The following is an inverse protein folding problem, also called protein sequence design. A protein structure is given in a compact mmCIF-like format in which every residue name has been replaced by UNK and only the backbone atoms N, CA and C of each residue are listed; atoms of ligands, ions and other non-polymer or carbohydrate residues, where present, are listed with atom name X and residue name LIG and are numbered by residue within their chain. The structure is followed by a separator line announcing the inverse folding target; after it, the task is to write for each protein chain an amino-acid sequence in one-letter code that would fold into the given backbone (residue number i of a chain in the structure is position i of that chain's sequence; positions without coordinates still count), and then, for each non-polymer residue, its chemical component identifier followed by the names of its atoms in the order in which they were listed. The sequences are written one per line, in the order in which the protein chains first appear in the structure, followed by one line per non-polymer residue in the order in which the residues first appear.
data_IF_242747654075
#
_entry.id   IF_242747654075
#
_cell.length_a   1.000
_cell.length_b   1.000
_cell.length_c   1.000
_cell.angle_alpha   90.00
_cell.angle_beta   90.00
_cell.angle_gamma   90.00
#
_symmetry.space_group_name_H-M   'P 1'
#
loop_
_entity.id
_entity.type
_entity.pdbx_description
1 polymer ?
#
# COMPACT_ATOMS: atom_id res chain seq x y z
N UNK A 1 7.24 -49.80 50.40
CA UNK A 1 6.44 -48.91 49.75
C UNK A 1 7.03 -47.83 48.73
N UNK A 2 7.17 -47.74 47.32
CA UNK A 2 7.76 -47.48 46.36
C UNK A 2 7.13 -45.48 46.73
N UNK A 3 8.58 -45.28 46.21
CA UNK A 3 8.90 -44.06 46.58
C UNK A 3 7.97 -43.21 45.29
N UNK A 4 7.09 -42.59 45.48
CA UNK A 4 6.27 -41.85 44.80
C UNK A 4 6.49 -40.36 44.71
N UNK A 5 6.91 -39.78 43.59
CA UNK A 5 6.74 -38.79 43.26
C UNK A 5 6.32 -37.46 43.67
N UNK A 6 4.96 -37.45 44.01
CA UNK A 6 4.13 -36.44 44.18
C UNK A 6 4.27 -35.06 44.52
N UNK A 7 3.69 -34.67 43.13
CA UNK A 7 4.05 -33.49 42.85
C UNK A 7 2.58 -32.83 42.10
N UNK A 8 1.57 -32.59 42.26
CA UNK A 8 0.54 -32.53 41.97
C UNK A 8 0.27 -31.10 42.41
N UNK A 9 0.23 -30.01 41.07
CA UNK A 9 -0.19 -28.81 41.45
C UNK A 9 -1.45 -28.46 42.69
N UNK A 10 -1.09 -28.30 43.84
CA UNK A 10 -2.06 -27.61 44.63
C UNK A 10 -1.94 -29.05 46.21
N UNK A 11 -1.04 -30.12 46.00
CA UNK A 11 -1.20 -31.42 46.79
C UNK A 11 0.22 -30.89 47.90
N UNK A 12 0.17 -32.31 48.63
CA UNK A 12 1.09 -32.05 49.88
C UNK A 12 2.16 -32.59 49.53
N UNK A 13 3.37 -31.49 49.31
CA UNK A 13 5.14 -32.05 49.66
C UNK A 13 5.86 -33.20 49.67
N UNK A 14 6.54 -34.02 48.58
CA UNK A 14 7.49 -34.97 48.99
C UNK A 14 7.93 -34.72 50.19
N UNK A 15 7.87 -35.54 50.86
CA UNK A 15 8.81 -36.23 52.53
C UNK A 15 9.99 -36.20 52.28
N UNK A 16 10.63 -36.29 51.15
CA UNK A 16 12.30 -35.86 51.01
C UNK A 16 12.64 -34.68 50.66
N UNK A 17 12.21 -33.30 50.45
CA UNK A 17 12.52 -31.89 50.40
C UNK A 17 11.43 -31.09 48.92
N UNK A 18 11.43 -30.06 49.13
CA UNK A 18 10.42 -28.78 48.24
C UNK A 18 11.78 -28.90 47.08
N UNK A 19 10.87 -29.47 46.17
CA UNK A 19 11.47 -29.16 44.43
C UNK A 19 11.67 -28.04 44.30
N UNK A 20 13.18 -27.10 44.50
CA UNK A 20 13.26 -25.80 44.03
C UNK A 20 12.84 -25.56 42.53
N UNK A 21 12.82 -26.58 41.88
CA UNK A 21 13.02 -26.39 40.50
C UNK A 21 11.70 -26.42 40.04
N UNK A 22 10.51 -26.23 39.85
CA UNK A 22 9.07 -26.70 39.28
C UNK A 22 8.92 -26.61 38.21
N UNK A 23 9.49 -26.18 37.21
CA UNK A 23 9.20 -25.66 35.78
C UNK A 23 10.50 -25.36 35.16
N UNK A 24 10.32 -26.63 33.98
CA UNK A 24 11.24 -26.48 32.88
C UNK A 24 11.37 -25.47 32.42
N UNK A 25 12.11 -24.44 31.53
CA UNK A 25 12.17 -23.66 31.13
C UNK A 25 12.40 -24.21 29.59
N UNK A 26 11.90 -23.58 28.54
CA UNK A 26 12.28 -24.49 27.03
C UNK A 26 13.42 -22.99 26.54
N UNK A 27 14.47 -23.68 26.48
CA UNK A 27 15.71 -22.43 26.22
C UNK A 27 15.16 -21.36 25.29
N UNK A 28 14.67 -22.08 23.92
CA UNK A 28 14.33 -20.86 22.61
C UNK A 28 12.77 -20.34 22.97
N UNK A 29 13.05 -18.53 22.81
CA UNK A 29 11.60 -18.31 22.98
C UNK A 29 10.76 -18.99 21.55
N UNK A 30 9.49 -18.13 21.46
CA UNK A 30 8.62 -18.42 19.75
C UNK A 30 8.87 -17.17 19.38
N UNK A 31 9.14 -17.30 18.42
CA UNK A 31 9.21 -16.14 17.07
C UNK A 31 8.32 -15.94 16.66
N UNK A 32 7.96 -14.74 16.41
CA UNK A 32 6.78 -14.07 15.36
C UNK A 32 7.54 -14.09 14.20
N UNK A 33 6.54 -14.73 13.21
CA UNK A 33 7.03 -14.67 11.69
C UNK A 33 6.71 -13.20 11.17
N UNK A 34 8.26 -13.02 10.47
CA UNK A 34 8.04 -11.68 9.57
C UNK A 34 7.25 -11.43 9.21
N UNK A 35 6.39 -10.29 9.01
CA UNK A 35 5.49 -9.70 8.42
C UNK A 35 5.84 -9.14 6.94
N UNK A 36 5.53 -10.14 5.99
CA UNK A 36 5.55 -9.92 4.56
C UNK A 36 5.13 -8.29 4.21
N UNK A 37 6.32 -7.66 2.96
CA UNK A 37 6.27 -6.61 2.12
C UNK A 37 5.16 -6.53 1.32
N UNK A 38 4.02 -5.94 1.17
CA UNK A 38 3.25 -5.96 -0.23
C UNK A 38 3.43 -4.75 -1.36
N UNK A 39 2.90 -3.87 -0.76
CA UNK A 39 3.29 -2.49 -1.46
C UNK A 39 4.47 -2.07 -2.32
N UNK A 40 5.38 -2.62 -1.33
CA UNK A 40 6.82 -2.11 -1.88
C UNK A 40 7.67 -2.92 -2.90
N UNK A 41 7.17 -3.96 -3.11
CA UNK A 41 7.40 -5.11 -4.22
C UNK A 41 6.72 -3.87 -5.56
N UNK A 42 6.34 -3.08 -5.74
CA UNK A 42 5.66 -2.26 -6.95
C UNK A 42 6.59 -0.75 -7.08
N UNK A 43 7.16 -0.43 -5.87
CA UNK A 43 7.73 1.07 -5.84
C UNK A 43 8.99 1.29 -6.75
N UNK A 44 9.29 2.05 -7.91
CA UNK A 44 10.09 2.77 -8.35
C UNK A 44 11.11 3.32 -7.21
N UNK A 45 12.42 3.30 -6.68
CA UNK A 45 13.09 4.25 -6.13
C UNK A 45 13.96 5.17 -6.51
N UNK A 46 13.60 6.45 -6.07
CA UNK A 46 14.34 7.43 -6.68
C UNK A 46 15.69 7.92 -5.21
N UNK A 47 16.52 7.94 -5.43
CA UNK A 47 17.81 8.46 -4.51
C UNK A 47 18.33 9.60 -4.31
N UNK A 48 17.71 10.44 -3.21
CA UNK A 48 18.08 12.03 -2.69
C UNK A 48 19.53 12.49 -2.82
N UNK A 49 20.22 13.03 -3.60
CA UNK A 49 21.39 13.32 -3.17
C UNK A 49 22.47 14.08 -1.99
N UNK A 50 22.80 14.25 -1.79
CA UNK A 50 23.51 15.07 -0.13
C UNK A 50 22.99 16.38 -1.09
N UNK A 51 23.03 17.75 0.12
CA UNK A 51 23.04 19.47 -0.23
C UNK A 51 22.18 19.54 -1.06
N UNK A 52 20.90 18.45 -1.49
CA UNK A 52 19.77 19.56 -1.99
C UNK A 52 18.27 19.48 -1.30
N UNK A 53 18.46 19.74 0.20
CA UNK A 53 17.37 19.63 0.89
C UNK A 53 16.38 18.93 1.23
N UNK A 54 15.21 18.68 1.70
CA UNK A 54 14.48 17.41 1.76
C UNK A 54 12.97 17.57 0.74
N UNK A 55 13.33 18.61 -0.06
CA UNK A 55 12.28 18.33 -1.27
C UNK A 55 12.97 18.32 -2.51
N UNK A 56 12.20 17.10 -3.36
CA UNK A 56 12.54 16.26 -4.52
C UNK A 56 11.27 17.04 -5.14
N UNK A 57 11.80 17.73 -6.63
CA UNK A 57 10.65 18.21 -7.99
C UNK A 57 11.16 17.68 -8.95
N UNK A 58 10.11 17.04 -9.84
CA UNK A 58 10.21 16.81 -10.93
C UNK A 58 8.89 17.29 -11.94
N UNK A 59 9.46 17.61 -13.07
CA UNK A 59 8.50 17.84 -14.06
C UNK A 59 7.58 17.44 -14.60
N UNK A 60 6.53 17.59 -14.50
CA UNK A 60 5.57 16.60 -15.58
C UNK A 60 4.85 17.36 -16.88
N UNK A 61 5.61 17.20 -18.30
CA UNK A 61 5.56 18.18 -19.20
C UNK A 61 3.75 17.40 -19.48
N UNK A 62 2.65 18.24 -19.48
CA UNK A 62 1.80 17.67 -20.45
C UNK A 62 1.82 17.71 -22.08
N UNK A 63 1.08 16.62 -22.50
CA UNK A 63 0.51 16.48 -23.79
C UNK A 63 -0.40 17.91 -24.18
N UNK A 64 -0.34 18.41 -25.34
CA UNK A 64 -1.08 19.36 -25.98
C UNK A 64 -2.48 19.31 -25.40
N UNK A 65 -3.44 17.88 -25.47
CA UNK A 65 -4.85 17.63 -25.49
C UNK A 65 -5.16 17.21 -24.64
N UNK A 66 -4.31 16.81 -23.22
CA UNK A 66 -4.35 16.61 -22.04
C UNK A 66 -4.87 17.58 -21.34
N UNK A 67 -6.52 17.57 -20.82
CA UNK A 67 -7.43 18.27 -20.20
C UNK A 67 -6.59 18.87 -18.86
N UNK A 68 -5.14 18.53 -18.57
CA UNK A 68 -4.39 19.88 -17.25
C UNK A 68 -3.82 20.82 -18.25
N UNK A 69 -3.58 20.26 -19.62
CA UNK A 69 -3.11 21.48 -20.00
C UNK A 69 -4.14 22.86 -20.59
N UNK A 70 -4.02 23.63 -19.59
CA UNK A 70 -4.91 24.52 -19.61
C UNK A 70 -4.19 25.85 -19.68
N UNK A 71 -3.98 26.58 -20.85
CA UNK A 71 -3.05 27.48 -20.74
C UNK A 71 -3.66 28.84 -21.26
N UNK A 72 -2.85 29.83 -21.33
CA UNK A 72 -3.47 31.38 -21.84
C UNK A 72 -2.99 31.52 -23.19
N UNK A 73 -1.99 30.66 -23.73
CA UNK A 73 -0.92 31.14 -24.92
C UNK A 73 -1.73 30.82 -26.00
N UNK A 74 -3.22 29.52 -26.54
CA UNK A 74 -4.15 29.47 -27.25
C UNK A 74 -4.73 30.48 -27.93
N UNK A 75 -4.48 31.70 -28.01
CA UNK A 75 -5.51 32.92 -27.95
C UNK A 75 -5.57 33.07 -29.89
N UNK A 76 -6.70 33.12 -30.34
CA UNK A 76 -7.67 33.63 -31.82
C UNK A 76 -7.39 35.04 -31.63
N UNK A 77 -7.05 36.19 -32.53
CA UNK A 77 -6.80 37.63 -32.74
C UNK A 77 -7.88 38.04 -32.11
N UNK A 78 -9.00 37.48 -31.64
CA UNK A 78 -10.32 37.95 -30.54
C UNK A 78 -10.61 37.93 -29.71
N UNK A 79 -9.22 37.38 -29.00
CA UNK A 79 -8.93 36.98 -27.41
C UNK A 79 -10.29 36.22 -26.48
N UNK A 80 -10.28 34.49 -27.17
CA UNK A 80 -11.01 34.22 -26.21
C UNK A 80 -10.38 33.33 -26.17
N UNK A 81 -10.34 33.14 -24.84
CA UNK A 81 -9.77 32.04 -23.73
C UNK A 81 -10.19 30.61 -24.42
N UNK A 82 -9.82 29.63 -23.93
CA UNK A 82 -9.65 28.53 -23.92
C UNK A 82 -10.94 28.10 -22.74
N UNK A 83 -12.12 28.53 -22.57
CA UNK A 83 -13.05 28.09 -21.28
C UNK A 83 -12.92 26.87 -20.43
N UNK A 84 -12.76 25.88 -21.42
CA UNK A 84 -12.84 24.69 -20.79
C UNK A 84 -11.37 23.23 -21.26
N UNK A 85 -10.81 23.74 -20.45
CA UNK A 85 -9.75 22.32 -20.55
C UNK A 85 -8.56 22.36 -21.77
N UNK A 86 -8.67 21.56 -22.68
CA UNK A 86 -7.38 21.13 -23.38
C UNK A 86 -8.67 22.21 -24.92
N UNK A 87 -7.60 21.83 -26.36
CA UNK A 87 -7.79 22.56 -27.55
C UNK A 87 -9.34 21.68 -28.06
N UNK A 88 -9.82 20.53 -27.41
CA UNK A 88 -11.12 19.73 -27.65
C UNK A 88 -12.06 20.18 -26.25
N UNK A 89 -12.02 20.82 -25.74
CA UNK A 89 -13.28 21.65 -24.45
C UNK A 89 -13.33 20.19 -23.51
N UNK A 90 -12.20 19.42 -23.62
CA UNK A 90 -11.94 17.89 -22.69
C UNK A 90 -13.20 16.81 -23.13
N UNK A 91 -13.92 17.08 -24.62
CA UNK A 91 -14.85 16.18 -24.95
C UNK A 91 -14.14 15.25 -25.80
N UNK A 92 -14.98 14.07 -25.82
CA UNK A 92 -14.63 12.86 -27.14
C UNK A 92 -15.59 12.57 -28.03
N UNK A 93 -16.80 13.82 -27.90
CA UNK A 93 -18.05 14.06 -29.08
C UNK A 93 -17.64 14.61 -30.07
N UNK A 94 -18.02 14.05 -31.42
CA UNK A 94 -17.60 14.31 -32.77
C UNK A 94 -18.01 15.72 -32.54
N UNK A 95 -19.12 16.38 -32.42
CA UNK A 95 -19.37 17.20 -33.47
C UNK A 95 -18.78 18.56 -32.48
N UNK A 96 -17.73 18.59 -31.28
CA UNK A 96 -17.40 19.41 -30.47
C UNK A 96 -15.95 19.13 -30.89
N UNK A 97 -15.28 17.98 -31.61
CA UNK A 97 -14.32 17.90 -32.29
C UNK A 97 -13.96 18.66 -33.51
N UNK A 98 -14.90 17.97 -34.34
CA UNK A 98 -14.99 18.36 -35.68
C UNK A 98 -15.01 19.92 -35.81
N UNK A 99 -15.76 21.09 -34.68
CA UNK A 99 -15.57 22.16 -34.70
C UNK A 99 -14.50 22.71 -34.12
N UNK A 100 -13.95 21.88 -33.21
CA UNK A 100 -12.46 22.93 -33.00
C UNK A 100 -11.43 22.27 -33.61
N UNK A 101 -11.39 21.39 -35.00
CA UNK A 101 -9.83 21.42 -35.55
C UNK A 101 -9.41 22.58 -36.12
N UNK A 102 -7.84 22.55 -35.66
CA UNK A 102 -7.33 23.59 -36.64
C UNK A 102 -7.63 23.85 -37.82
N UNK A 103 -8.22 24.06 -38.22
CA UNK A 103 -8.19 24.50 -39.88
C UNK A 103 -7.56 25.54 -40.35
N UNK A 104 -6.76 25.31 -41.74
CA UNK A 104 -6.19 26.19 -42.31
C UNK A 104 -6.56 27.00 -43.57
N UNK A 105 -6.93 28.13 -43.88
CA UNK A 105 -7.06 29.13 -44.60
C UNK A 105 -6.26 29.50 -45.90
N UNK A 106 -6.73 29.38 -47.14
CA UNK A 106 -5.49 29.82 -48.01
C UNK A 106 -4.79 31.31 -48.12
N UNK A 107 -5.97 32.17 -47.17
CA UNK A 107 -5.17 33.79 -46.91
C UNK A 107 -4.19 32.99 -45.35
N UNK A 108 -3.20 33.47 -45.85
CA UNK A 108 -1.83 33.79 -44.51
C UNK A 108 -2.31 34.21 -43.17
N UNK A 109 -2.14 33.94 -42.12
CA UNK A 109 -2.43 34.49 -40.98
C UNK A 109 -1.52 34.13 -39.61
N UNK A 110 -2.11 34.40 -38.62
CA UNK A 110 -1.46 34.30 -37.09
C UNK A 110 -2.97 33.23 -36.82
N UNK A 111 -3.18 32.05 -37.33
CA UNK A 111 -4.28 31.47 -36.97
C UNK A 111 -3.92 30.15 -35.33
N UNK A 112 -4.41 29.60 -35.10
CA UNK A 112 -4.08 28.35 -34.42
C UNK A 112 -2.83 28.12 -33.64
N UNK A 113 -2.65 29.09 -32.99
CA UNK A 113 -1.82 28.80 -31.98
C UNK A 113 -2.47 27.93 -30.68
N UNK A 114 -1.00 27.39 -30.36
CA UNK A 114 -1.21 26.14 -28.90
C UNK A 114 -0.17 26.58 -28.34
N UNK A 115 -0.71 26.32 -26.88
CA UNK A 115 0.35 26.49 -25.37
C UNK A 115 0.95 25.30 -25.01
N UNK A 116 1.64 25.02 -24.41
CA UNK A 116 2.61 23.89 -23.25
C UNK A 116 2.30 23.87 -21.93
N UNK A 117 1.98 23.39 -21.00
CA UNK A 117 1.89 23.63 -19.70
C UNK A 117 3.06 22.59 -19.16
N UNK A 118 3.67 22.92 -18.15
CA UNK A 118 4.60 21.96 -17.38
C UNK A 118 3.54 22.06 -15.58
N UNK A 119 3.54 20.73 -15.39
CA UNK A 119 2.98 20.63 -14.01
C UNK A 119 4.70 20.46 -13.18
N UNK A 120 4.63 21.12 -11.70
CA UNK A 120 5.41 20.85 -10.97
C UNK A 120 5.02 19.90 -10.20
N UNK A 121 5.76 18.35 -9.79
CA UNK A 121 5.40 17.25 -8.76
C UNK A 121 6.43 17.28 -7.76
N UNK A 122 6.31 17.67 -6.59
CA UNK A 122 6.82 17.49 -5.07
C UNK A 122 6.51 16.08 -4.06
N UNK A 123 7.67 15.24 -3.80
CA UNK A 123 8.07 14.58 -2.62
C UNK A 123 8.95 15.09 -1.80
N UNK A 124 7.95 14.99 -0.79
CA UNK A 124 8.74 15.47 0.65
C UNK A 124 9.59 14.04 1.32
N UNK A 125 11.05 14.12 2.04
CA UNK A 125 11.75 13.10 2.87
C UNK A 125 11.67 13.47 4.13
N UNK A 126 11.52 12.69 5.03
CA UNK A 126 10.93 13.07 6.41
C UNK A 126 12.34 11.78 7.40
N UNK A 127 12.30 12.35 8.04
CA UNK A 127 12.96 11.39 9.28
C UNK A 127 13.00 10.55 9.96
N UNK A 128 12.13 9.33 10.44
CA UNK A 128 11.68 8.56 11.20
C UNK A 128 13.25 7.72 11.73
N UNK A 129 12.48 7.34 13.07
CA UNK A 129 13.45 6.75 14.24
C UNK A 129 12.85 6.41 15.48
N UNK A 130 13.44 5.02 16.84
CA UNK A 130 12.57 5.15 17.44
C UNK A 130 14.16 4.28 18.31
N UNK A 131 14.08 4.38 19.58
CA UNK A 131 15.24 4.08 20.36
C UNK A 131 14.78 3.00 22.10
N UNK A 132 15.46 1.79 22.41
CA UNK A 132 15.20 1.14 23.16
C UNK A 132 16.39 1.31 24.14
N UNK A 133 16.25 1.28 25.68
CA UNK A 133 17.13 1.30 26.52
C UNK A 133 17.41 -0.25 27.27
N UNK A 134 18.23 -0.36 27.69
CA UNK A 134 18.84 -1.36 28.72
C UNK A 134 19.52 -1.50 29.80
N UNK A 135 19.68 -1.66 31.02
CA UNK A 135 20.63 -1.51 31.63
C UNK A 135 21.77 -2.98 31.74
N UNK A 136 22.62 -3.26 32.49
CA UNK A 136 23.63 -4.17 32.43
C UNK A 136 23.36 -5.43 33.07
N UNK A 137 22.68 -4.76 34.63
CA UNK A 137 22.20 -5.72 35.30
C UNK A 137 20.76 -6.49 34.72
N UNK A 138 19.91 -5.91 33.77
CA UNK A 138 18.70 -6.67 33.02
C UNK A 138 19.40 -7.62 31.97
N UNK A 139 20.57 -7.44 31.20
CA UNK A 139 21.19 -8.38 30.54
C UNK A 139 21.84 -9.74 31.47
N UNK A 140 22.65 -9.57 32.87
CA UNK A 140 23.13 -10.59 33.56
C UNK A 140 22.12 -10.88 34.09
N UNK A 141 20.89 -10.26 34.40
CA UNK A 141 20.25 -11.37 35.21
C UNK A 141 18.84 -12.00 34.30
N UNK A 142 18.76 -12.03 33.13
CA UNK A 142 18.05 -12.09 31.98
C UNK A 142 18.57 -14.07 31.97
N UNK A 143 16.78 -14.48 31.94
CA UNK A 143 16.94 -15.99 31.49
C UNK A 143 16.56 -16.61 29.75
N UNK A 144 16.74 -15.78 29.34
CA UNK A 144 16.97 -15.97 27.68
C UNK A 144 18.41 -15.31 27.53
N UNK A 145 19.00 -16.26 27.08
CA UNK A 145 20.63 -16.12 26.44
C UNK A 145 20.93 -15.06 25.14
N UNK A 146 19.60 -14.86 24.52
CA UNK A 146 19.25 -14.61 23.43
C UNK A 146 18.83 -13.04 23.23
N UNK A 147 18.40 -12.56 24.16
CA UNK A 147 17.62 -11.49 24.48
C UNK A 147 17.83 -10.02 23.43
N UNK A 148 19.23 -9.76 23.29
CA UNK A 148 19.49 -9.11 22.24
C UNK A 148 19.25 -9.34 21.23
N UNK A 149 19.46 -10.69 20.53
CA UNK A 149 19.44 -10.41 19.54
C UNK A 149 17.79 -10.50 19.09
N UNK A 150 17.50 -11.00 19.88
CA UNK A 150 15.48 -10.66 19.89
C UNK A 150 15.00 -9.24 19.33
N UNK A 151 15.94 -8.60 20.18
CA UNK A 151 15.18 -7.14 20.19
C UNK A 151 16.10 -6.51 19.11
N UNK A 152 16.84 -6.82 18.94
CA UNK A 152 17.29 -6.21 17.41
C UNK A 152 16.69 -6.70 15.78
N UNK A 153 16.14 -7.95 16.17
CA UNK A 153 15.21 -8.66 15.10
C UNK A 153 13.84 -7.62 15.13
N UNK A 154 13.82 -7.40 16.34
CA UNK A 154 12.41 -6.47 16.50
C UNK A 154 12.39 -5.33 16.25
N UNK A 155 12.99 -4.42 16.48
CA UNK A 155 13.31 -3.32 15.90
C UNK A 155 13.61 -3.21 14.35
N UNK A 156 14.28 -4.12 13.92
CA UNK A 156 14.51 -4.50 12.38
C UNK A 156 12.94 -4.13 12.01
N UNK A 157 12.17 -5.34 12.07
CA UNK A 157 10.79 -5.59 11.82
C UNK A 157 10.00 -4.70 11.67
N UNK A 158 9.39 -4.33 12.97
CA UNK A 158 8.58 -3.29 13.57
C UNK A 158 9.07 -1.50 12.27
N UNK A 159 10.63 -1.28 12.26
CA UNK A 159 10.93 -0.41 11.55
C UNK A 159 10.33 -0.70 9.71
N UNK A 160 10.49 -1.81 9.22
CA UNK A 160 10.14 -2.17 8.22
C UNK A 160 8.27 -2.26 7.86
N UNK A 161 8.18 -2.99 8.70
CA UNK A 161 6.16 -2.36 9.42
C UNK A 161 5.68 -0.95 9.10
N UNK A 162 6.43 -0.17 9.80
CA UNK A 162 5.76 1.29 9.56
C UNK A 162 6.20 1.79 8.55
N UNK A 163 7.22 1.75 7.93
CA UNK A 163 7.61 2.34 6.12
C UNK A 163 6.26 1.65 5.21
N UNK A 164 5.87 0.52 4.99
CA UNK A 164 5.39 -0.45 4.80
C UNK A 164 4.04 0.52 5.09
N UNK A 165 3.34 0.96 6.63
CA UNK A 165 1.82 1.59 6.66
C UNK A 165 2.07 3.07 6.06
N UNK A 166 3.15 3.53 6.27
CA UNK A 166 3.08 4.63 5.45
C UNK A 166 3.34 4.97 4.05
N UNK A 167 3.45 3.58 3.62
CA UNK A 167 3.65 3.87 2.32
C UNK A 167 2.08 3.57 1.74
N UNK A 168 1.29 2.57 2.32
CA UNK A 168 -0.09 2.00 2.16
C UNK A 168 -0.93 3.46 2.59
N UNK A 169 -0.77 4.54 3.84
CA UNK A 169 -1.28 5.54 3.70
C UNK A 169 -0.95 6.69 2.56
N UNK A 170 0.26 6.91 2.07
CA UNK A 170 0.30 8.14 1.14
C UNK A 170 -0.09 7.21 -0.31
N UNK A 171 -0.52 6.07 -0.91
CA UNK A 171 -0.91 5.53 -1.24
C UNK A 171 -2.33 5.41 -1.82
N UNK A 172 -3.32 5.73 -0.41
CA UNK A 172 -4.29 5.42 -0.33
C UNK A 172 -5.08 7.02 -0.32
N UNK A 173 -4.43 7.81 0.13
CA UNK A 173 -4.37 9.58 0.01
C UNK A 173 -4.06 10.16 -1.33
N UNK A 174 -3.54 9.66 -2.15
CA UNK A 174 -2.77 9.87 -3.06
C UNK A 174 -3.80 9.72 -4.50
N UNK A 175 -4.62 8.80 -4.44
CA UNK A 175 -5.34 8.11 -5.26
C UNK A 175 -6.21 9.50 -6.38
N UNK A 176 -5.63 9.23 -7.11
CA UNK A 176 -6.37 10.21 -7.95
C UNK A 176 -8.18 9.85 -8.64
N UNK A 177 -8.46 8.05 -8.62
CA UNK A 177 -9.56 8.02 -9.15
C UNK A 177 -10.58 7.23 -7.72
N UNK A 178 -10.73 8.07 -7.37
CA UNK A 178 -11.88 7.22 -6.44
C UNK A 178 -13.22 7.15 -6.87
N UNK A 179 -13.81 5.85 -6.61
CA UNK A 179 -15.11 5.40 -6.45
C UNK A 179 -15.67 4.55 -5.39
N UNK A 180 -16.94 4.92 -5.50
CA UNK A 180 -17.57 4.38 -4.49
C UNK A 180 -18.35 3.04 -4.96
N UNK A 181 -18.69 1.81 -4.21
CA UNK A 181 -19.31 0.74 -4.35
C UNK A 181 -20.89 0.82 -4.15
N UNK A 182 -22.07 0.37 -5.18
CA UNK A 182 -23.11 0.68 -5.10
C UNK A 182 -23.63 2.15 -5.65
N UNK A 183 -24.52 2.74 -4.80
CA UNK A 183 -25.23 4.02 -5.07
C UNK A 183 -24.33 4.99 -4.10
N UNK A 184 -23.22 4.77 -3.18
CA UNK A 184 -23.02 5.94 -2.30
C UNK A 184 -21.76 6.55 -2.89
N UNK A 185 -21.84 8.27 -2.37
CA UNK A 185 -21.50 8.66 -3.20
C UNK A 185 -19.86 9.60 -2.61
N UNK A 186 -20.38 9.40 -0.92
CA UNK A 186 -19.31 9.82 0.36
C UNK A 186 -19.11 8.36 0.77
N UNK A 187 -18.45 8.79 1.88
CA UNK A 187 -17.69 7.57 3.00
C UNK A 187 -18.70 6.94 4.09
N UNK A 188 -19.48 8.36 4.17
CA UNK A 188 -20.53 8.59 5.22
C UNK A 188 -21.99 8.23 4.68
N UNK A 189 -22.05 7.41 2.89
CA UNK A 189 -22.80 7.47 2.89
C UNK A 189 -23.43 5.80 2.28
N UNK A 190 -22.10 4.60 2.35
CA UNK A 190 -21.90 3.44 2.09
C UNK A 190 -22.81 2.72 3.60
N UNK A 191 -23.44 1.74 2.90
CA UNK A 191 -24.13 0.75 3.09
C UNK A 191 -24.17 -0.49 2.74
N UNK A 192 -25.15 -1.47 2.97
CA UNK A 192 -25.57 -3.04 3.40
C UNK A 192 -25.21 -3.13 2.01
N UNK A 193 -25.37 -2.37 0.89
CA UNK A 193 -25.97 -2.16 -0.40
C UNK A 193 -24.44 -2.29 -1.15
N UNK A 194 -23.89 -1.37 -0.91
CA UNK A 194 -22.32 -0.82 -1.52
C UNK A 194 -21.57 -2.01 -1.23
N UNK A 195 -21.82 -2.92 -1.69
CA UNK A 195 -20.98 -4.13 -1.75
C UNK A 195 -20.28 -3.98 -3.29
N UNK A 196 -19.18 -4.26 -3.75
CA UNK A 196 -18.03 -4.10 -4.95
C UNK A 196 -19.16 -5.21 -6.09
N UNK A 197 -19.72 -4.78 -7.09
CA UNK A 197 -19.64 -5.89 -8.05
C UNK A 197 -18.50 -6.08 -9.58
N UNK A 198 -18.88 -7.06 -10.08
CA UNK A 198 -18.21 -6.94 -11.24
C UNK A 198 -17.94 -5.42 -11.92
N UNK A 199 -19.50 -5.02 -12.19
CA UNK A 199 -19.85 -3.78 -13.21
C UNK A 199 -18.67 -2.67 -12.77
N UNK A 200 -18.39 -2.42 -11.11
CA UNK A 200 -17.56 -1.54 -10.95
C UNK A 200 -16.20 -2.18 -10.86
N UNK A 201 -15.69 -2.67 -10.79
CA UNK A 201 -14.24 -3.36 -11.04
C UNK A 201 -14.39 -2.91 -13.00
N UNK A 202 -15.51 -3.44 -13.81
CA UNK A 202 -15.27 -3.26 -14.85
C UNK A 202 -15.18 -1.40 -15.37
N UNK A 203 -16.03 -0.88 -14.56
CA UNK A 203 -15.81 0.78 -14.56
C UNK A 203 -14.72 1.35 -14.15
N UNK A 204 -13.63 0.82 -13.27
CA UNK A 204 -12.77 1.35 -12.63
C UNK A 204 -11.94 1.25 -14.00
N UNK A 205 -11.30 -0.24 -14.33
CA UNK A 205 -10.71 -0.66 -14.99
C UNK A 205 -10.62 0.21 -16.55
N UNK A 206 -12.22 0.54 -17.32
CA UNK A 206 -12.38 1.13 -18.42
C UNK A 206 -11.17 3.12 -17.87
N UNK A 207 -11.78 3.14 -16.72
CA UNK A 207 -11.31 4.68 -16.68
C UNK A 207 -9.91 4.60 -16.25
N UNK A 208 -9.24 3.73 -15.55
CA UNK A 208 -7.86 3.28 -15.67
C UNK A 208 -7.40 3.22 -17.41
N UNK A 209 -7.67 2.69 -18.65
CA UNK A 209 -7.80 2.77 -19.77
C UNK A 209 -7.63 3.93 -20.34
N UNK A 210 -8.40 4.50 -19.92
CA UNK A 210 -8.90 6.24 -20.86
C UNK A 210 -7.69 7.11 -20.02
N UNK A 211 -7.04 6.95 -18.47
CA UNK A 211 -5.84 7.45 -18.34
C UNK A 211 -4.57 6.64 -18.46
N UNK A 212 -4.84 5.65 -19.91
CA UNK A 212 -3.15 5.53 -20.23
C UNK A 212 -2.72 5.05 -19.07
N UNK A 213 -3.35 4.26 -18.28
CA UNK A 213 -2.85 3.34 -16.73
C UNK A 213 -2.16 1.90 -17.80
N UNK A 214 -0.47 1.54 -17.09
CA UNK A 214 0.12 0.53 -18.11
C UNK A 214 -1.06 -0.75 -17.03
N UNK A 215 -0.62 -2.02 -17.67
CA UNK A 215 -1.54 -3.03 -17.33
C UNK A 215 0.34 -3.67 -17.03
N UNK A 216 0.43 -4.29 -15.99
CA UNK A 216 1.56 -4.62 -15.29
C UNK A 216 2.49 -5.55 -15.96
N UNK A 217 1.39 -6.46 -16.28
CA UNK A 217 1.20 -8.02 -16.69
C UNK A 217 1.89 -8.68 -18.25
N UNK A 218 2.54 -9.03 -18.65
CA UNK A 218 2.74 -9.49 -19.89
C UNK A 218 1.81 -10.78 -19.88
N UNK A 219 0.58 -10.62 -20.90
CA UNK A 219 -0.15 -11.68 -21.46
C UNK A 219 -0.12 -13.00 -21.35
N UNK A 220 -0.33 -14.04 -19.88
CA UNK A 220 -0.01 -15.38 -19.70
C UNK A 220 0.21 -15.88 -20.74
N UNK A 221 0.84 -16.57 -21.50
CA UNK A 221 0.63 -17.71 -22.54
C UNK A 221 0.75 -18.95 -22.19
N UNK A 222 -0.45 -19.52 -22.12
CA UNK A 222 -0.53 -21.29 -21.58
C UNK A 222 0.64 -22.10 -21.94
N UNK A 223 1.07 -22.50 -21.05
CA UNK A 223 2.66 -23.35 -21.29
C UNK A 223 1.78 -24.50 -21.74
N UNK A 224 2.68 -25.32 -22.24
CA UNK A 224 2.40 -26.97 -22.41
C UNK A 224 2.15 -27.67 -21.34
N UNK A 225 1.54 -27.42 -20.52
CA UNK A 225 1.46 -28.41 -18.98
C UNK A 225 0.13 -28.04 -18.95
N UNK A 226 -0.45 -29.56 -19.05
CA UNK A 226 -2.00 -29.41 -18.85
C UNK A 226 -2.41 -29.08 -17.81
N UNK A 227 -3.77 -28.15 -17.51
CA UNK A 227 -4.48 -27.68 -16.93
C UNK A 227 -4.48 -26.40 -16.71
N UNK A 228 -3.22 -25.73 -17.22
CA UNK A 228 -2.63 -23.90 -17.20
C UNK A 228 -3.86 -23.16 -17.71
N UNK A 229 -4.37 -21.92 -17.41
CA UNK A 229 -5.54 -21.40 -18.03
C UNK A 229 -5.01 -20.27 -18.46
N UNK A 230 -4.99 -19.49 -19.80
CA UNK A 230 -4.50 -18.03 -19.80
C UNK A 230 -5.66 -17.20 -19.29
N UNK A 231 -4.88 -15.97 -18.74
CA UNK A 231 -5.60 -14.96 -17.88
C UNK A 231 -4.97 -13.54 -18.60
N UNK A 232 -5.79 -12.57 -19.08
CA UNK A 232 -5.67 -11.48 -19.35
C UNK A 232 -4.37 -10.41 -18.71
N UNK A 233 -3.79 -9.83 -18.98
CA UNK A 233 -2.92 -8.74 -18.39
C UNK A 233 -3.43 -7.91 -17.53
N UNK A 234 -3.36 -8.06 -16.11
CA UNK A 234 -3.97 -7.04 -15.08
C UNK A 234 -2.85 -6.00 -14.37
N UNK A 235 -3.70 -5.30 -13.60
CA UNK A 235 -3.21 -4.60 -12.52
C UNK A 235 -3.43 -5.26 -11.65
N UNK A 236 -2.07 -4.58 -10.31
CA UNK A 236 -2.67 -4.92 -8.91
C UNK A 236 -3.83 -4.41 -8.17
N UNK A 237 -4.39 -4.69 -7.65
CA UNK A 237 -5.73 -4.54 -6.35
C UNK A 237 -5.16 -4.79 -5.16
N UNK A 238 -4.66 -4.34 -4.45
CA UNK A 238 -4.38 -4.52 -2.98
C UNK A 238 -5.83 -4.89 -2.24
N UNK A 239 -6.21 -5.82 -1.60
CA UNK A 239 -7.69 -5.76 -0.41
C UNK A 239 -7.05 -5.89 0.87
N UNK A 240 -8.10 -5.99 1.53
CA UNK A 240 -8.25 -6.69 2.75
C UNK A 240 -8.77 -7.70 3.45
N UNK A 241 -8.46 -8.36 4.35
CA UNK A 241 -8.75 -10.11 4.29
C UNK A 241 -10.23 -10.46 4.13
N UNK A 242 -11.03 -9.26 4.61
CA UNK A 242 -12.38 -9.32 4.99
C UNK A 242 -13.09 -9.16 3.90
N UNK A 243 -12.30 -8.41 2.58
CA UNK A 243 -13.60 -9.02 1.11
C UNK A 243 -12.78 -10.31 0.35
N UNK A 244 -12.37 -11.46 1.32
CA UNK A 244 -11.82 -12.53 0.12
C UNK A 244 -13.73 -13.20 -0.10
N UNK A 245 -14.09 -13.06 0.35
CA UNK A 245 -15.49 -13.56 0.39
C UNK A 245 -16.24 -12.96 -0.37
N UNK A 246 -16.15 -11.79 -0.67
CA UNK A 246 -16.94 -10.75 -1.33
C UNK A 246 -16.34 -11.06 -3.07
N UNK A 247 -14.99 -11.32 -3.19
CA UNK A 247 -14.10 -11.76 -4.17
C UNK A 247 -14.63 -13.03 -5.09
N UNK A 248 -14.67 -14.14 -4.11
CA UNK A 248 -14.47 -15.71 -3.88
C UNK A 248 -16.36 -16.24 -4.65
N UNK A 249 -16.80 -15.34 -3.95
CA UNK A 249 -18.51 -15.36 -4.43
C UNK A 249 -19.04 -14.77 -5.80
N UNK A 250 -18.03 -13.70 -6.39
CA UNK A 250 -18.52 -12.97 -7.18
C UNK A 250 -18.65 -13.45 -8.70
N UNK A 251 -19.73 -13.05 -9.45
CA UNK A 251 -19.99 -13.81 -10.30
C UNK A 251 -19.95 -12.60 -11.41
N UNK A 252 -19.48 -12.90 -12.77
CA UNK A 252 -19.35 -12.22 -14.30
C UNK A 252 -20.68 -12.03 -14.85
N UNK A 253 -20.70 -11.48 -15.87
CA UNK A 253 -21.67 -10.85 -16.42
C UNK A 253 -22.73 -12.33 -17.04
N UNK A 254 -21.99 -13.01 -17.46
CA UNK A 254 -22.53 -14.37 -17.88
C UNK A 254 -23.28 -15.39 -16.92
N UNK A 255 -23.25 -15.07 -15.46
CA UNK A 255 -23.27 -15.89 -14.00
C UNK A 255 -22.16 -16.67 -13.79
N UNK A 256 -21.30 -16.98 -14.52
CA UNK A 256 -19.93 -17.71 -14.10
C UNK A 256 -19.21 -17.18 -12.90
N UNK A 257 -18.56 -18.11 -12.30
CA UNK A 257 -17.92 -17.19 -11.30
C UNK A 257 -16.12 -16.46 -11.64
N UNK A 258 -16.49 -15.52 -11.29
CA UNK A 258 -15.49 -14.50 -11.96
C UNK A 258 -14.14 -14.44 -11.09
N UNK A 259 -14.18 -15.28 -10.30
CA UNK A 259 -12.56 -15.14 -9.13
C UNK A 259 -12.15 -16.54 -10.13
N UNK A 260 -10.64 -16.35 -10.38
CA UNK A 260 -9.70 -17.41 -10.89
C UNK A 260 -8.56 -17.22 -9.55
N UNK A 261 -8.19 -18.45 -9.12
CA UNK A 261 -7.71 -18.74 -8.32
C UNK A 261 -5.96 -19.03 -8.82
N UNK A 262 -4.42 -18.34 -7.85
CA UNK A 262 -3.80 -18.27 -8.40
C UNK A 262 -3.12 -19.73 -8.91
N UNK A 263 -3.66 -20.52 -8.21
CA UNK A 263 -3.72 -21.98 -8.42
C UNK A 263 -3.59 -22.79 -9.67
N UNK A 264 -4.22 -22.04 -10.36
CA UNK A 264 -4.78 -22.34 -12.00
C UNK A 264 -4.04 -21.71 -12.85
N UNK A 265 -2.89 -21.11 -12.60
CA UNK A 265 -2.00 -19.80 -13.58
C UNK A 265 -0.50 -19.72 -12.82
N UNK A 266 -0.91 -19.67 -11.55
CA UNK A 266 0.77 -19.38 -10.97
C UNK A 266 2.20 -20.08 -11.20
N UNK A 267 2.00 -21.45 -12.10
CA UNK A 267 3.02 -22.02 -12.63
C UNK A 267 3.71 -21.02 -14.08
N UNK A 268 2.78 -20.23 -14.30
CA UNK A 268 3.14 -19.42 -15.80
C UNK A 268 3.67 -18.16 -15.61
N UNK A 269 3.66 -17.96 -14.06
CA UNK A 269 4.46 -16.32 -13.85
C UNK A 269 5.32 -16.46 -12.23
N UNK A 270 5.55 -14.78 -12.17
CA UNK A 270 5.94 -14.80 -11.06
C UNK A 270 4.27 -13.97 -10.39
N UNK A 271 4.33 -14.51 -9.19
CA UNK A 271 3.41 -14.26 -8.41
C UNK A 271 4.19 -13.19 -7.39
N UNK A 272 3.21 -12.38 -6.81
CA UNK A 272 3.21 -11.94 -5.97
C UNK A 272 2.99 -12.19 -4.31
N UNK A 273 3.92 -11.37 -3.52
CA UNK A 273 3.60 -12.15 -2.01
C UNK A 273 1.70 -11.28 -1.46
N UNK A 274 0.88 -12.74 -0.99
CA UNK A 274 -0.49 -12.44 -0.99
C UNK A 274 -1.06 -12.75 -2.14
N UNK A 275 -0.85 -12.87 -3.19
CA UNK A 275 -1.65 -12.81 -4.15
C UNK A 275 -2.48 -14.35 -4.32
N UNK A 276 -3.85 -14.02 -4.49
CA UNK A 276 -4.89 -15.20 -4.35
C UNK A 276 -5.46 -15.76 -5.70
N UNK A 277 -5.61 -14.69 -6.39
CA UNK A 277 -5.97 -14.82 -7.84
C UNK A 277 -6.40 -13.59 -8.65
N UNK A 278 -7.07 -13.79 -9.64
CA UNK A 278 -7.35 -13.07 -10.51
C UNK A 278 -9.17 -12.16 -10.61
N UNK A 279 -9.35 -11.29 -10.96
CA UNK A 279 -10.98 -10.89 -11.08
C UNK A 279 -11.01 -9.99 -12.20
N UNK A 280 -11.18 -10.41 -13.39
CA UNK A 280 -11.26 -9.23 -14.55
C UNK A 280 -10.09 -9.19 -14.68
N UNK A 281 -9.33 -7.48 -15.02
CA UNK A 281 -8.31 -7.31 -15.09
C UNK A 281 -7.44 -6.88 -13.78
N UNK A 282 -8.05 -7.16 -12.77
CA UNK A 282 -7.11 -7.22 -11.61
C UNK A 282 -6.39 -8.15 -10.96
N UNK A 283 -4.97 -8.70 -10.94
CA UNK A 283 -4.60 -9.12 -9.95
C UNK A 283 -4.63 -9.35 -8.43
N UNK A 284 -5.49 -10.03 -7.75
CA UNK A 284 -5.98 -10.00 -6.22
C UNK A 284 -4.63 -9.84 -5.36
N UNK A 285 -4.17 -8.90 -4.29
CA UNK A 285 -3.13 -9.35 -3.27
C UNK A 285 -4.01 -8.99 -2.08
N UNK A 286 -3.76 -9.95 -1.34
CA UNK A 286 -4.21 -9.65 -0.14
C UNK A 286 -3.18 -9.29 1.09
N UNK A 287 -3.51 -8.40 1.23
CA UNK A 287 -2.80 -7.59 2.52
C UNK A 287 -3.08 -7.68 4.09
N UNK A 288 -3.20 -8.59 4.73
CA UNK A 288 -3.52 -9.18 6.17
C UNK A 288 -4.11 -8.04 7.04
N UNK A 289 -3.22 -6.90 7.25
CA UNK A 289 -3.55 -5.99 8.22
C UNK A 289 -4.08 -4.41 7.06
N UNK A 290 -4.68 -4.40 6.43
CA UNK A 290 -4.99 -3.48 5.50
C UNK A 290 -6.12 -2.65 6.16
N UNK A 291 -5.36 -1.39 6.29
CA UNK A 291 -6.01 -0.18 7.26
C UNK A 291 -7.36 -0.25 6.10
N UNK A 292 -8.32 0.39 6.92
CA UNK A 292 -10.07 0.92 6.93
C UNK A 292 -10.40 1.90 7.50
N UNK A 293 -11.40 2.48 7.04
CA UNK A 293 -11.71 3.18 8.04
C UNK A 293 -12.77 2.56 8.55
N UNK A 294 -12.71 2.44 10.14
CA UNK A 294 -13.59 1.87 10.83
C UNK A 294 -14.98 2.76 11.43
N UNK A 295 -15.86 2.36 10.52
CA UNK A 295 -16.80 2.98 11.23
C UNK A 295 -17.83 4.45 10.32
N UNK A 296 -17.15 4.65 9.61
CA UNK A 296 -16.94 5.64 8.35
C UNK A 296 -18.56 5.50 7.37
N UNK A 297 -19.18 4.38 7.10
CA UNK A 297 -19.78 4.26 6.76
C UNK A 297 -21.19 5.22 7.33
N UNK A 298 -22.57 4.46 6.82
CA UNK A 298 -23.53 4.70 6.92
C UNK A 298 -23.98 4.07 8.05
N UNK A 299 -25.48 4.54 9.18
CA UNK A 299 -25.80 3.83 9.97
C UNK A 299 -25.78 2.58 9.74
N UNK A 300 -25.43 1.18 10.55
CA UNK A 300 -25.96 -0.03 10.59
C UNK A 300 -26.26 -0.11 11.35
N UNK A 301 -26.94 0.13 12.53
CA UNK A 301 -28.50 -0.14 13.36
C UNK A 301 -29.08 -0.89 12.78
N UNK A 302 -29.22 -2.48 12.84
CA UNK A 302 -30.28 -3.00 12.95
C UNK A 302 -30.13 -3.86 11.33
N UNK A 303 -28.72 -4.26 11.21
CA UNK A 303 -28.50 -5.35 10.02
C UNK A 303 -27.06 -5.59 10.25
N UNK A 304 -27.27 -7.05 10.46
CA UNK A 304 -25.75 -7.82 10.55
C UNK A 304 -25.24 -8.40 9.70
N UNK A 305 -25.26 -8.05 8.26
CA UNK A 305 -25.19 -8.81 6.95
C UNK A 305 -23.28 -8.38 6.79
N UNK A 306 -22.99 -7.40 7.10
CA UNK A 306 -21.72 -6.71 7.12
C UNK A 306 -21.08 -6.21 8.25
N UNK A 307 -19.65 -5.97 8.07
CA UNK A 307 -18.78 -5.69 9.02
C UNK A 307 -19.54 -3.83 9.55
N UNK A 308 -19.24 -4.19 10.70
CA UNK A 308 -19.68 -2.45 11.21
C UNK A 308 -18.76 -2.37 12.74
N UNK A 309 -18.44 -1.01 13.17
CA UNK A 309 -17.82 -0.34 13.82
C UNK A 309 -18.70 0.68 14.75
N UNK A 310 -19.22 0.15 16.01
CA UNK A 310 -19.74 1.58 16.66
C UNK A 310 -21.32 1.92 16.06
N UNK A 311 -21.83 0.89 15.72
CA UNK A 311 -23.18 0.77 14.75
C UNK A 311 -23.59 1.97 13.25
N UNK A 312 -22.00 1.54 12.95
CA UNK A 312 -21.51 2.24 11.53
C UNK A 312 -20.65 0.93 10.79
N UNK A 313 -21.34 1.10 9.55
CA UNK A 313 -20.46 0.35 8.63
C UNK A 313 -18.91 0.74 8.21
N UNK A 314 -18.19 -0.60 8.11
CA UNK A 314 -16.52 -0.47 8.36
C UNK A 314 -16.03 -0.17 6.49
N UNK A 315 -15.67 0.89 6.41
CA UNK A 315 -15.35 1.00 5.13
C UNK A 315 -14.42 0.87 4.43
N UNK A 316 -13.87 -0.09 3.52
CA UNK A 316 -12.49 -1.17 2.79
C UNK A 316 -12.55 -0.66 1.63
N UNK A 317 -11.14 -0.39 1.55
CA UNK A 317 -10.18 0.14 0.09
C UNK A 317 -9.94 -1.21 -0.46
N UNK A 318 -9.99 -1.02 -1.51
CA UNK A 318 -9.44 -1.90 -2.62
C UNK A 318 -8.58 -0.90 -3.75
N UNK A 319 -7.48 -1.11 -3.31
CA UNK A 319 -6.14 0.07 -4.11
C UNK A 319 -5.92 -0.97 -4.95
N UNK A 320 -5.87 -0.22 -6.09
CA UNK A 320 -5.45 -0.68 -7.50
C UNK A 320 -4.34 0.46 -8.31
N UNK A 321 -3.00 -0.15 -7.80
CA UNK A 321 -1.74 0.69 -8.45
C UNK A 321 -1.18 0.47 -9.46
N UNK A 322 -1.47 1.23 -11.01
CA UNK A 322 -0.69 1.58 -11.84
C UNK A 322 0.99 1.20 -11.77
N UNK A 323 1.38 0.71 -12.92
CA UNK A 323 2.90 0.94 -13.08
C UNK A 323 3.48 2.40 -13.44
N UNK A 324 4.69 2.59 -12.55
CA UNK A 324 5.70 4.01 -12.66
C UNK A 324 4.42 5.11 -11.89
N UNK A 325 3.28 5.03 -11.21
CA UNK A 325 2.39 5.56 -10.57
C UNK A 325 2.86 6.48 -9.39
N UNK A 326 4.05 5.92 -8.90
CA UNK A 326 4.58 6.54 -7.90
C UNK A 326 5.97 6.19 -7.80
N UNK A 327 6.92 6.91 -6.30
CA UNK A 327 8.17 6.66 -6.41
C UNK A 327 8.22 6.90 -4.84
N UNK A 328 9.23 5.46 -4.15
CA UNK A 328 9.54 5.93 -2.95
C UNK A 328 10.92 6.70 -3.06
N UNK A 329 11.57 7.71 -1.92
CA UNK A 329 12.45 8.81 -1.96
C UNK A 329 13.34 8.21 -0.91
N UNK A 330 14.58 7.65 -1.17
CA UNK A 330 15.59 7.09 -0.12
C UNK A 330 16.28 8.36 0.22
N UNK A 331 17.22 7.82 0.92
CA UNK A 331 18.46 8.94 1.23
C UNK A 331 19.81 8.24 1.01
N UNK A 332 20.84 8.33 0.25
CA UNK A 332 21.84 7.44 0.25
C UNK A 332 21.69 6.11 0.28
N UNK A 333 20.45 5.74 -0.57
CA UNK A 333 20.18 4.32 -1.20
C UNK A 333 21.01 3.81 -2.74
N UNK A 334 21.32 2.73 -2.70
CA UNK A 334 21.68 2.31 -4.28
C UNK A 334 20.43 2.14 -5.27
N UNK A 335 19.32 3.14 -4.83
CA UNK A 335 18.35 3.13 -5.89
C UNK A 335 17.51 1.71 -5.60
N UNK A 336 17.63 0.29 -4.49
CA UNK A 336 17.14 -0.53 -4.38
C UNK A 336 16.03 -1.01 -3.43
N UNK A 337 16.66 -0.15 -2.14
CA UNK A 337 15.83 -0.63 -1.13
C UNK A 337 16.17 0.88 0.03
N UNK A 338 15.16 0.72 1.04
CA UNK A 338 15.47 1.73 2.02
C UNK A 338 16.46 1.50 3.33
N UNK A 339 17.13 2.44 3.33
CA UNK A 339 18.47 2.30 4.38
C UNK A 339 18.50 2.61 5.93
N UNK A 340 18.19 1.49 6.41
CA UNK A 340 17.82 1.70 7.94
C UNK A 340 19.70 2.03 8.52
N UNK A 341 19.98 2.82 9.35
CA UNK A 341 20.67 3.09 10.10
C UNK A 341 20.91 2.74 11.64
N UNK A 342 21.04 1.57 12.26
CA UNK A 342 20.95 1.07 12.99
C UNK A 342 21.92 1.44 14.44
N UNK A 343 22.29 1.66 15.07
CA UNK A 343 22.95 2.34 16.33
C UNK A 343 23.07 1.34 17.53
N UNK A 344 23.81 0.56 18.02
CA UNK A 344 24.12 -0.25 19.17
C UNK A 344 25.08 0.14 20.23
N UNK A 345 24.74 0.91 21.66
CA UNK A 345 26.17 0.91 22.09
C UNK A 345 25.52 0.36 23.68
N UNK A 346 26.32 -0.73 23.72
CA UNK A 346 26.26 -1.55 25.15
C UNK A 346 26.37 -0.43 26.50
N UNK A 347 25.96 -0.87 27.60
CA UNK A 347 26.45 -0.15 28.72
C UNK A 347 27.62 -0.11 29.13
N UNK A 348 28.23 0.83 29.33
CA UNK A 348 29.48 0.87 29.88
C UNK A 348 30.47 2.31 29.26
N UNK A 349 32.07 2.35 29.13
CA UNK A 349 32.23 3.52 29.61
C UNK A 349 32.03 4.36 28.18
N UNK A 350 31.97 4.13 27.17
CA UNK A 350 31.24 4.77 26.13
C UNK A 350 29.57 5.52 26.28
N UNK A 351 28.85 4.89 27.20
CA UNK A 351 27.49 5.31 27.26
C UNK A 351 27.62 6.18 28.59
N UNK A 352 28.87 6.29 29.51
CA UNK A 352 29.05 7.13 30.97
C UNK A 352 28.99 8.24 30.27
N UNK A 353 27.95 9.40 30.88
CA UNK A 353 27.79 10.89 31.18
C UNK A 353 27.43 11.41 32.55
N UNK A 354 27.18 12.76 32.70
CA UNK A 354 26.72 13.16 33.61
C UNK A 354 25.33 12.58 34.18
N UNK A 355 24.21 11.85 33.39
CA UNK A 355 23.31 11.42 33.87
C UNK A 355 23.53 10.09 34.32
N UNK A 356 24.36 9.28 34.00
CA UNK A 356 24.40 8.14 33.94
C UNK A 356 25.96 7.58 33.44
N UNK A 357 26.68 8.32 35.50
CA UNK A 357 28.30 8.48 35.43
C UNK A 357 28.74 7.11 35.15
N UNK A 358 27.95 5.78 35.74
CA UNK A 358 28.78 4.54 35.57
C UNK A 358 28.66 4.06 34.42
N UNK A 359 27.71 4.14 33.43
CA UNK A 359 27.43 3.95 31.89
C UNK A 359 26.62 2.68 32.39
N UNK A 360 26.12 2.37 32.82
CA UNK A 360 24.51 1.29 33.46
C UNK A 360 23.67 1.01 32.58
N UNK A 361 23.79 1.65 31.72
CA UNK A 361 22.72 2.18 30.79
C UNK A 361 22.93 2.26 29.31
N UNK A 362 22.60 0.85 28.44
CA UNK A 362 23.04 0.90 26.48
C UNK A 362 21.83 1.12 25.79
N UNK A 363 21.88 1.55 24.91
CA UNK A 363 20.30 1.80 23.84
C UNK A 363 20.83 1.64 22.40
N UNK A 364 19.77 1.17 22.24
CA UNK A 364 19.62 0.17 20.51
C UNK A 364 18.51 1.52 19.84
N UNK A 365 19.01 2.12 18.50
CA UNK A 365 18.35 3.06 18.20
C UNK A 365 18.10 2.58 16.55
N UNK A 366 17.52 2.47 16.06
CA UNK A 366 17.15 2.26 14.45
C UNK A 366 16.62 4.04 13.87
N UNK A 367 16.96 4.16 12.47
CA UNK A 367 16.69 5.88 12.30
C UNK A 367 16.95 5.42 10.31
N UNK A 368 15.50 5.82 9.99
CA UNK A 368 15.89 5.87 8.48
C UNK A 368 15.19 7.14 7.65
N UNK A 369 15.65 7.23 6.44
CA UNK A 369 15.02 8.04 5.74
C UNK A 369 13.40 7.46 4.59
N UNK A 370 12.47 8.20 5.09
CA UNK A 370 10.99 7.81 4.35
C UNK A 370 11.11 8.70 3.57
N UNK A 371 10.16 8.73 2.23
CA UNK A 371 9.32 9.96 0.85
C UNK A 371 8.95 8.97 0.18
N UNK A 372 7.69 10.06 0.12
CA UNK A 372 7.02 9.46 -1.28
C UNK A 372 6.53 10.40 -2.20
N UNK A 373 6.79 9.88 -3.25
CA UNK A 373 5.99 11.02 -4.16
C UNK A 373 5.29 10.71 -5.21
N UNK A 374 4.02 11.09 -5.63
CA UNK A 374 3.07 10.98 -6.52
C UNK A 374 3.56 10.70 -7.89
N UNK A 375 4.08 10.59 -8.95
CA UNK A 375 4.08 10.52 -10.42
C UNK A 375 3.30 10.95 -10.76
N UNK A 376 2.00 10.33 -11.15
CA UNK A 376 0.78 9.56 -11.54
C UNK A 376 -0.26 9.50 -10.34
N UNK A 377 -1.40 10.20 -10.06
CA UNK A 377 -2.40 10.15 -9.29
C UNK A 377 -3.38 9.70 -10.37
N UNK A 378 -3.64 9.43 -11.85
CA UNK A 378 -4.50 9.40 -12.27
C UNK A 378 -4.27 7.96 -12.66
N UNK A 379 -3.44 7.04 -12.04
CA UNK A 379 -2.96 5.85 -12.50
C UNK A 379 -3.12 5.11 -11.57
N UNK A 380 -3.70 5.41 -10.10
CA UNK A 380 -4.23 5.16 -8.88
C UNK A 380 -5.72 5.39 -8.55
N UNK A 381 -6.24 3.94 -8.45
CA UNK A 381 -7.81 4.10 -8.56
C UNK A 381 -7.81 3.62 -6.52
N UNK A 382 -8.78 3.62 -6.19
CA UNK A 382 -9.36 3.58 -4.79
C UNK A 382 -10.61 3.33 -4.86
N UNK A 383 -11.32 1.50 -4.71
CA UNK A 383 -12.57 1.78 -4.67
C UNK A 383 -12.78 1.19 -2.97
N UNK A 384 -14.30 1.82 -2.92
CA UNK A 384 -14.48 2.05 -0.88
C UNK A 384 -15.93 1.03 -1.54
N UNK A 385 -15.66 0.09 -0.48
CA UNK A 385 -16.92 -0.79 -0.18
C UNK A 385 -16.73 -1.17 0.68
N UNK A 386 -18.35 -1.72 1.59
CA UNK A 386 -18.25 -2.40 2.34
C UNK A 386 -17.83 -3.79 2.12
N UNK A 387 -17.38 -4.74 3.50
CA UNK A 387 -17.45 -6.23 3.39
C UNK A 387 -18.96 -6.92 4.15
N UNK A 388 -18.62 -7.97 3.09
CA UNK A 388 -19.91 -9.45 3.98
C UNK A 388 -19.44 -9.84 5.14
N UNK A 389 -19.89 -10.21 5.80
CA UNK A 389 -20.02 -11.29 7.08
C UNK A 389 -19.65 -12.50 6.61
#
# INVERSE_FOLDING_TARGET
MSMQFKNPTGGTPSTIGTQIQNHYYVKKALVELPKLQYFSQLADVTSMPKNFGKKIKRYHYMPLLDDRNVNDQGLDASGATIANGNLYGSSKDIGTITQKMPALSETGGRVNRVGFKRIELEGTLEKFGFFDEYTQESMDFDTDEQLMEHINREMILGANEMTEDALQIDLINSAGVVRYAGAATSNATIDDTSVVTYGDLMRVSIQLDQNRCPKQTKVITGSRMIDTKTIPSGRVAYIGSELIPTFKAMKDLHNNPAFIGVERYGNATVTLNGEIGTVDQFRLVVVPEMMKWAGAGADASGTSTCYETGNKYDVFPILVVGDESFTTIGFQTDGKSVKFKIMHKAPGEATANQLDPYGETGFMSIKWYYGFMCLRPERIALIKTVGKL
#
